data_IF_585415509915
#
_entry.id   IF_585415509915
#
_cell.length_a   1.000
_cell.length_b   1.000
_cell.length_c   1.000
_cell.angle_alpha   90.00
_cell.angle_beta   90.00
_cell.angle_gamma   90.00
#
_symmetry.space_group_name_H-M   'P 1'
#
loop_
_entity.id
_entity.type
_entity.pdbx_description
1 polymer ?
#
# COMPACT_ATOMS: atom_id res chain seq x y z
N UNK A 1 -9.17 -25.99 -5.89
CA UNK A 1 -8.69 -26.15 -4.47
C UNK A 1 -7.83 -25.26 -4.15
N UNK A 2 -7.78 -24.75 -3.42
CA UNK A 2 -7.01 -23.63 -2.31
C UNK A 2 -7.65 -22.76 -1.44
N UNK A 3 -8.34 -23.44 -0.86
CA UNK A 3 -9.18 -22.75 1.03
C UNK A 3 -8.23 -22.45 1.97
N UNK A 4 -6.97 -23.30 1.93
CA UNK A 4 -6.17 -23.18 2.77
C UNK A 4 -5.15 -22.18 3.46
N UNK A 5 -4.85 -21.39 2.95
CA UNK A 5 -4.22 -19.83 2.84
C UNK A 5 -4.90 -19.08 3.18
N UNK A 6 -6.25 -18.75 3.57
CA UNK A 6 -7.71 -17.94 2.98
C UNK A 6 -6.90 -17.09 5.21
N UNK A 7 -6.94 -16.26 5.61
CA UNK A 7 -6.71 -15.68 6.83
C UNK A 7 -8.01 -15.32 7.45
N UNK A 8 -7.78 -16.22 8.82
CA UNK A 8 -9.25 -16.72 9.15
C UNK A 8 -9.77 -15.04 9.67
N UNK A 9 -9.28 -14.23 9.39
CA UNK A 9 -9.84 -12.78 9.26
C UNK A 9 -11.27 -12.15 8.09
N UNK A 10 -10.83 -13.08 7.19
CA UNK A 10 -11.79 -12.70 5.82
C UNK A 10 -12.86 -12.53 6.21
N UNK A 11 -13.33 -13.70 6.66
CA UNK A 11 -15.32 -13.40 7.17
C UNK A 11 -15.20 -12.14 7.81
N UNK A 12 -14.79 -11.84 8.87
CA UNK A 12 -14.82 -10.64 9.58
C UNK A 12 -15.14 -9.51 8.45
N UNK A 13 -13.88 -9.48 7.61
CA UNK A 13 -13.55 -8.13 6.36
C UNK A 13 -15.05 -8.25 5.84
N UNK A 14 -15.31 -9.27 4.99
CA UNK A 14 -16.56 -9.96 4.47
C UNK A 14 -17.75 -9.06 5.03
N UNK A 15 -18.16 -9.28 6.24
CA UNK A 15 -19.40 -8.73 6.86
C UNK A 15 -19.44 -7.19 7.25
N UNK A 16 -18.17 -7.11 7.76
CA UNK A 16 -17.69 -5.54 7.89
C UNK A 16 -18.19 -4.52 6.26
N UNK A 17 -17.32 -5.13 5.05
CA UNK A 17 -17.36 -4.55 3.82
C UNK A 17 -19.08 -4.90 3.29
N UNK A 18 -19.76 -5.56 4.03
CA UNK A 18 -21.25 -5.85 3.32
C UNK A 18 -21.40 -7.20 1.97
N UNK A 19 -20.07 -8.09 2.30
CA UNK A 19 -20.18 -9.13 0.79
C UNK A 19 -20.15 -10.16 1.06
N UNK A 20 -20.25 -10.49 0.41
CA UNK A 20 -20.73 -12.57 0.20
C UNK A 20 -19.06 -12.98 0.41
N UNK A 21 -19.04 -13.70 1.77
CA UNK A 21 -18.08 -14.75 1.58
C UNK A 21 -17.15 -15.38 0.40
N UNK A 22 -17.95 -15.81 -0.69
CA UNK A 22 -17.95 -15.71 -2.08
C UNK A 22 -16.59 -15.27 -2.67
N UNK A 23 -17.43 -13.85 -2.65
CA UNK A 23 -16.87 -12.82 -3.19
C UNK A 23 -15.54 -12.28 -2.33
N UNK A 24 -15.26 -12.50 -1.55
CA UNK A 24 -14.53 -11.85 -0.75
C UNK A 24 -13.59 -13.11 -0.89
N UNK A 25 -13.78 -14.49 -0.57
CA UNK A 25 -12.37 -15.29 -1.30
C UNK A 25 -11.91 -15.32 -2.62
N UNK A 26 -13.12 -14.41 -3.49
CA UNK A 26 -12.81 -14.58 -5.01
C UNK A 26 -11.56 -13.08 -4.73
N UNK A 27 -11.90 -12.21 -4.38
CA UNK A 27 -11.34 -11.11 -3.83
C UNK A 27 -9.17 -11.63 -3.16
N UNK A 28 -9.72 -12.49 -2.35
CA UNK A 28 -8.92 -12.80 -1.86
C UNK A 28 -7.93 -13.43 -2.43
N UNK A 29 -8.03 -14.61 -3.36
CA UNK A 29 -7.25 -15.08 -4.32
C UNK A 29 -6.66 -14.40 -5.39
N UNK A 30 -7.37 -12.95 -6.12
CA UNK A 30 -6.72 -12.11 -6.97
C UNK A 30 -5.46 -11.28 -5.82
N UNK A 31 -6.04 -10.82 -4.97
CA UNK A 31 -4.82 -10.11 -3.93
C UNK A 31 -3.51 -10.96 -3.95
N UNK A 32 -4.01 -12.29 -3.82
CA UNK A 32 -2.33 -13.54 -3.72
C UNK A 32 -1.64 -13.28 -4.84
N UNK A 33 -2.40 -13.78 -5.86
CA UNK A 33 -2.01 -13.83 -7.33
C UNK A 33 -1.05 -12.18 -7.81
N UNK A 34 -2.26 -11.11 -6.97
CA UNK A 34 -0.96 -9.98 -7.38
C UNK A 34 0.14 -9.63 -6.58
N UNK A 35 0.23 -10.37 -5.55
CA UNK A 35 1.29 -10.19 -4.65
C UNK A 35 2.04 -11.02 -4.92
N UNK A 36 2.33 -12.31 -5.15
CA UNK A 36 2.95 -13.10 -6.26
C UNK A 36 3.62 -12.49 -7.15
N UNK A 37 3.18 -11.85 -8.03
CA UNK A 37 3.52 -11.41 -8.93
C UNK A 37 4.29 -9.79 -8.64
N UNK A 38 4.23 -9.22 -7.83
CA UNK A 38 5.37 -8.00 -7.58
C UNK A 38 6.20 -8.60 -6.69
N UNK A 39 6.51 -9.18 -5.65
CA UNK A 39 7.50 -10.45 -4.63
C UNK A 39 8.34 -10.84 -5.72
N UNK A 40 7.48 -11.73 -6.75
CA UNK A 40 8.19 -12.89 -7.24
C UNK A 40 8.38 -14.10 -6.60
N UNK A 41 7.85 -13.89 -5.48
CA UNK A 41 7.93 -15.07 -4.35
C UNK A 41 6.46 -14.86 -4.08
N UNK A 42 6.30 -16.80 -3.79
CA UNK A 42 5.10 -17.35 -3.28
C UNK A 42 4.88 -16.92 -1.66
N UNK A 43 6.15 -17.44 -0.67
CA UNK A 43 6.04 -17.19 0.52
C UNK A 43 6.57 -15.99 1.29
N UNK A 44 6.53 -16.12 2.72
CA UNK A 44 7.43 -15.32 3.51
C UNK A 44 6.53 -14.30 3.69
N UNK A 45 6.85 -13.20 5.20
CA UNK A 45 6.39 -12.10 5.60
C UNK A 45 5.81 -11.26 4.64
N UNK A 46 6.91 -10.82 3.95
CA UNK A 46 6.84 -9.38 2.97
C UNK A 46 5.15 -9.54 1.80
N UNK A 47 5.69 -11.18 1.21
CA UNK A 47 4.59 -11.53 0.25
C UNK A 47 2.83 -11.44 1.03
N UNK A 48 3.19 -11.83 2.17
CA UNK A 48 1.70 -12.00 3.16
C UNK A 48 1.05 -10.72 3.90
N UNK A 49 1.97 -10.24 3.37
CA UNK A 49 1.98 -8.36 3.84
C UNK A 49 1.23 -8.01 2.61
N UNK A 50 1.74 -7.99 1.90
CA UNK A 50 1.77 -7.64 0.80
C UNK A 50 -0.23 -8.28 -0.10
N UNK A 51 0.27 -9.20 0.49
CA UNK A 51 -1.63 -9.89 -0.25
C UNK A 51 -2.53 -9.69 0.51
N UNK A 52 -2.25 -8.86 1.96
CA UNK A 52 -3.32 -8.41 3.01
C UNK A 52 -3.45 -6.83 2.40
N UNK A 53 -2.68 -6.36 1.84
CA UNK A 53 -2.67 -5.05 1.48
C UNK A 53 -3.39 -4.89 0.26
N UNK A 54 -3.38 -5.74 -0.90
CA UNK A 54 -3.77 -5.71 -2.13
C UNK A 54 -5.20 -6.38 -1.72
N UNK A 55 -5.48 -7.04 -1.20
CA UNK A 55 -6.65 -7.78 -0.45
C UNK A 55 -7.98 -6.57 -0.11
N UNK A 56 -7.40 -5.72 0.98
CA UNK A 56 -8.06 -4.50 1.54
C UNK A 56 -8.34 -3.34 0.50
N UNK A 57 -7.29 -3.19 -0.29
CA UNK A 57 -7.55 -1.71 -1.54
C UNK A 57 -8.59 -2.50 -2.71
N UNK A 58 -8.81 -3.93 -3.07
CA UNK A 58 -9.61 -4.42 -3.91
C UNK A 58 -10.74 -4.78 -3.35
N UNK A 59 -11.18 -4.88 -1.77
CA UNK A 59 -12.44 -4.66 -1.01
C UNK A 59 -13.11 -3.37 -1.12
N UNK A 60 -12.02 -2.35 -1.06
CA UNK A 60 -12.55 -1.30 -0.69
C UNK A 60 -12.73 -0.79 -1.72
N UNK A 61 -11.97 -0.93 -3.35
CA UNK A 61 -12.61 -0.58 -4.65
C UNK A 61 -14.34 -1.47 -5.27
N UNK A 62 -14.70 -2.80 -4.90
CA UNK A 62 -15.53 -3.35 -5.17
C UNK A 62 -16.80 -2.40 -4.37
N UNK A 63 -16.90 -2.04 -3.08
CA UNK A 63 -17.61 -1.77 -1.86
C UNK A 63 -17.60 -0.75 -2.55
N UNK A 64 -16.49 0.24 -3.04
CA UNK A 64 -16.99 2.08 -3.26
C UNK A 64 -17.59 2.47 -5.08
N UNK A 65 -17.25 1.06 -5.20
CA UNK A 65 -18.40 1.37 -6.80
C UNK A 65 -19.84 1.17 -7.34
N UNK A 66 -20.36 0.29 -5.72
CA UNK A 66 -21.86 -0.08 -5.44
C UNK A 66 -22.67 1.46 -5.22
N UNK A 67 -23.26 1.53 -7.09
CA UNK A 67 -23.80 3.40 -6.54
C UNK A 67 -25.53 2.92 -6.37
N UNK A 68 -26.29 3.06 -5.28
CA UNK A 68 -27.44 3.41 -4.92
C UNK A 68 -27.79 4.97 -5.10
N UNK A 69 -26.68 5.64 -4.96
CA UNK A 69 -27.55 7.18 -5.25
C UNK A 69 -26.78 8.14 -5.86
N UNK A 70 -27.17 9.49 -6.40
CA UNK A 70 -26.71 10.26 -6.89
C UNK A 70 -25.76 11.48 -6.78
N UNK A 71 -25.14 10.92 -5.84
CA UNK A 71 -24.19 11.56 -5.42
C UNK A 71 -22.04 11.13 -5.54
N UNK A 72 -22.11 12.39 -5.45
CA UNK A 72 -20.35 12.20 -6.05
C UNK A 72 -19.73 11.11 -4.74
N UNK A 73 -18.98 10.50 -5.05
CA UNK A 73 -17.93 9.68 -3.73
C UNK A 73 -17.12 10.39 -3.46
N UNK A 74 -17.60 11.13 -1.83
CA UNK A 74 -15.94 11.34 -1.16
C UNK A 74 -14.95 10.53 -1.70
N UNK A 75 -13.56 11.72 -2.21
CA UNK A 75 -12.53 11.01 -2.13
C UNK A 75 -11.68 9.93 -1.57
N UNK A 76 -11.46 8.58 -1.43
CA UNK A 76 -10.97 7.44 -0.50
C UNK A 76 -9.90 7.91 -0.74
N UNK A 77 -9.50 8.19 0.92
CA UNK A 77 -8.22 8.53 1.46
C UNK A 77 -7.82 7.45 2.37
N UNK A 78 -8.16 5.77 2.33
CA UNK A 78 -8.24 4.66 3.05
C UNK A 78 -6.68 4.25 2.58
N UNK A 79 -6.25 4.46 1.14
CA UNK A 79 -5.15 4.51 0.55
C UNK A 79 -3.65 5.08 1.28
N UNK A 80 -4.60 6.77 1.16
CA UNK A 80 -3.46 6.86 2.27
C UNK A 80 -2.76 6.53 3.81
N UNK A 81 -3.81 6.29 4.45
CA UNK A 81 -3.57 5.60 5.43
C UNK A 81 -3.00 4.42 5.21
N UNK A 82 -3.77 3.28 4.96
CA UNK A 82 -2.18 2.23 4.25
C UNK A 82 -1.09 1.98 3.94
N UNK A 83 -0.81 3.16 3.33
CA UNK A 83 0.63 3.45 2.82
C UNK A 83 1.67 4.36 3.35
N UNK A 84 0.97 5.00 4.77
CA UNK A 84 1.41 5.91 5.29
C UNK A 84 2.89 5.87 5.65
N UNK A 85 3.55 4.59 5.91
CA UNK A 85 4.78 3.75 6.41
C UNK A 85 5.53 4.12 5.29
N UNK A 86 4.68 3.54 4.18
CA UNK A 86 5.87 4.04 2.69
C UNK A 86 6.00 5.18 2.19
N UNK A 87 4.47 6.54 2.56
CA UNK A 87 4.70 7.74 1.61
C UNK A 87 5.96 8.54 3.09
N UNK A 88 5.62 7.96 4.26
CA UNK A 88 6.43 8.86 5.24
C UNK A 88 8.39 8.54 5.21
N UNK A 89 8.22 7.12 4.68
CA UNK A 89 9.99 6.62 4.73
C UNK A 89 10.61 7.61 2.73
N UNK A 90 9.92 7.64 2.40
CA UNK A 90 10.10 8.18 0.73
C UNK A 90 10.14 9.78 1.34
N UNK A 91 9.52 10.46 2.52
CA UNK A 91 9.45 11.81 2.66
C UNK A 91 10.57 12.25 3.26
N UNK A 92 11.21 11.15 4.48
CA UNK A 92 12.05 11.35 5.25
C UNK A 92 13.51 10.73 3.96
N UNK A 93 13.48 10.09 3.60
CA UNK A 93 14.57 10.05 2.36
C UNK A 93 15.13 10.98 1.64
N UNK A 94 14.14 11.60 0.81
CA UNK A 94 14.24 13.03 0.07
C UNK A 94 14.31 14.29 1.53
N UNK A 95 14.59 13.94 2.14
CA UNK A 95 14.64 15.31 3.21
C UNK A 95 16.11 14.80 3.74
N UNK A 96 16.35 13.74 3.86
CA UNK A 96 17.95 13.57 4.04
C UNK A 96 18.75 13.98 2.93
N UNK A 97 18.39 13.52 1.34
CA UNK A 97 19.17 13.73 0.41
C UNK A 97 19.33 14.99 0.12
N UNK A 98 17.92 15.60 0.51
CA UNK A 98 18.00 17.11 0.14
C UNK A 98 18.81 17.92 1.31
N UNK A 99 19.41 17.83 2.36
CA UNK A 99 19.77 17.73 3.71
C UNK A 99 21.40 17.73 3.12
N UNK A 100 21.76 16.60 2.17
CA UNK A 100 23.19 16.50 2.48
C UNK A 100 23.75 17.00 0.93
N UNK A 101 22.66 17.13 -0.15
CA UNK A 101 23.09 18.33 -1.05
C UNK A 101 23.34 19.37 -0.64
N UNK A 102 22.11 19.86 0.14
CA UNK A 102 22.56 21.73 0.91
C UNK A 102 24.42 21.49 1.50
N UNK A 103 24.46 20.47 2.71
CA UNK A 103 25.76 20.42 3.17
C UNK A 103 26.78 20.75 2.35
N UNK A 104 27.08 19.64 1.44
CA UNK A 104 28.30 19.58 0.03
C UNK A 104 28.38 20.71 -0.69
N UNK A 105 26.90 21.56 -0.75
CA UNK A 105 26.67 23.20 -1.65
C UNK A 105 27.52 23.93 -0.67
N UNK A 106 27.58 23.99 0.82
CA UNK A 106 28.29 25.02 1.63
C UNK A 106 29.30 24.31 1.49
N UNK A 107 29.92 23.59 1.96
CA UNK A 107 31.12 22.90 2.16
C UNK A 107 32.17 23.45 1.22
N UNK A 108 31.49 23.15 -0.26
CA UNK A 108 31.83 23.52 -1.63
C UNK A 108 32.20 24.80 -1.75
N UNK A 109 31.46 25.41 -1.24
CA UNK A 109 31.78 26.84 -1.14
C UNK A 109 32.43 27.53 -0.37
N UNK A 110 32.91 27.16 0.62
CA UNK A 110 33.78 27.70 2.00
C UNK A 110 35.40 26.73 1.34
N UNK A 111 35.29 25.91 0.69
CA UNK A 111 36.82 25.42 0.70
C UNK A 111 37.02 26.32 -1.15
N UNK A 112 36.45 26.69 -2.29
CA UNK A 112 36.67 27.96 -2.72
C UNK A 112 37.39 28.98 -2.43
N UNK A 113 37.01 29.08 -0.96
CA UNK A 113 37.19 30.62 -0.46
C UNK A 113 38.32 30.21 -0.10
N UNK A 114 39.00 28.96 0.18
CA UNK A 114 40.70 29.18 0.89
C UNK A 114 41.52 29.17 -0.37
N UNK A 115 41.44 28.47 -1.73
CA UNK A 115 41.93 28.42 -2.40
C UNK A 115 42.05 29.95 -3.67
N UNK A 116 41.43 30.60 -3.43
CA UNK A 116 41.97 32.11 -4.21
C UNK A 116 42.70 33.17 -3.29
#
# INVERSE_FOLDING_TARGET
>A
MNNMNAPKILPWIAKKAGISDELALKLWRRAVSEAEYLTGNSEGAEYWGLAVERFLGIVEDEVGDTPEYTLTPAPRLSWMWHHQSRMSLLSLMAAQNAYRYWQNTWEGMYGQKHAA
#
